data_IF_423113688262
#
_entry.id   IF_423113688262
#
_cell.length_a   1.000
_cell.length_b   1.000
_cell.length_c   1.000
_cell.angle_alpha   90.00
_cell.angle_beta   90.00
_cell.angle_gamma   90.00
#
_symmetry.space_group_name_H-M   'P 1'
#
loop_
_entity.id
_entity.type
_entity.pdbx_description
1 polymer ?
#
# COMPACT_ATOMS: atom_id res chain seq x y z
N UNK A 1 6.80 13.51 7.30
CA UNK A 1 5.78 12.52 6.53
C UNK A 1 6.24 11.31 5.93
N UNK A 2 6.06 10.60 6.26
CA UNK A 2 6.02 8.88 6.30
C UNK A 2 5.26 8.50 4.57
N UNK A 3 6.18 7.71 3.47
CA UNK A 3 5.52 7.46 2.65
C UNK A 3 5.20 6.28 2.22
N UNK A 4 4.21 5.42 2.51
CA UNK A 4 3.63 4.12 2.51
C UNK A 4 3.07 3.36 0.93
N UNK A 5 4.43 2.94 0.59
CA UNK A 5 4.46 2.34 -1.37
C UNK A 5 3.30 1.03 -0.94
N UNK A 6 2.33 0.97 -2.00
CA UNK A 6 1.58 -0.45 -1.74
C UNK A 6 0.85 -0.58 -3.02
N UNK A 7 0.64 -1.93 -3.48
CA UNK A 7 -0.78 -1.94 -4.51
C UNK A 7 -1.58 -1.60 -4.69
N UNK A 8 -2.12 -1.00 -5.65
CA UNK A 8 -3.02 -0.31 -5.83
C UNK A 8 -4.62 -1.38 -5.84
N UNK A 9 -5.04 -2.29 -5.64
CA UNK A 9 -5.44 -3.62 -5.08
C UNK A 9 -6.55 -3.21 -3.54
N UNK A 10 -7.64 -3.46 -3.88
CA UNK A 10 -8.49 -3.39 -2.52
C UNK A 10 -7.66 -3.66 -1.40
N UNK A 11 -7.60 -4.94 -1.40
CA UNK A 11 -7.14 -5.45 -0.36
C UNK A 11 -5.41 -5.06 0.07
N UNK A 12 -4.92 -4.69 -0.67
CA UNK A 12 -3.35 -3.62 -0.53
C UNK A 12 -3.53 -2.63 0.12
N UNK A 13 -4.09 -1.70 -0.53
CA UNK A 13 -4.63 -0.36 0.13
C UNK A 13 -5.61 -0.54 1.49
N UNK A 14 -6.24 -1.31 2.10
CA UNK A 14 -6.81 -1.47 3.25
C UNK A 14 -5.76 -2.42 4.17
N UNK A 15 -4.84 -3.43 4.02
CA UNK A 15 -3.37 -3.72 4.87
C UNK A 15 -2.79 -2.36 5.19
N UNK A 16 -2.16 -1.40 3.92
CA UNK A 16 -1.50 -0.42 4.25
C UNK A 16 -2.28 0.66 4.58
N UNK A 17 -3.59 0.88 4.79
CA UNK A 17 -4.03 1.62 5.77
C UNK A 17 -4.49 1.39 7.25
N UNK A 18 -4.53 0.18 7.69
CA UNK A 18 -3.83 0.01 8.85
C UNK A 18 -2.69 -0.19 9.63
N UNK A 19 -1.58 0.31 8.43
CA UNK A 19 -0.33 0.43 9.06
C UNK A 19 0.05 2.20 9.00
N UNK A 20 -1.05 3.01 8.10
CA UNK A 20 -0.84 4.53 8.06
C UNK A 20 -1.93 4.64 9.14
N UNK A 21 -3.13 4.64 9.83
CA UNK A 21 -3.58 4.69 10.76
C UNK A 21 -2.73 4.48 12.00
N UNK A 22 -2.34 3.62 12.31
CA UNK A 22 -1.19 3.34 13.52
C UNK A 22 0.02 3.82 13.69
N UNK A 23 0.67 4.77 12.70
CA UNK A 23 1.61 5.51 12.29
C UNK A 23 0.86 7.13 12.76
N UNK A 24 -0.29 7.22 11.93
CA UNK A 24 -1.03 8.70 12.29
C UNK A 24 -1.36 8.61 14.04
N UNK A 25 -1.60 7.62 13.91
CA UNK A 25 -2.15 7.28 15.59
C UNK A 25 -0.92 7.86 16.81
N UNK A 26 0.58 7.01 16.41
CA UNK A 26 1.99 7.54 17.30
C UNK A 26 1.96 8.48 16.68
N UNK A 27 1.55 9.44 16.43
CA UNK A 27 1.89 11.08 15.94
C UNK A 27 3.06 11.33 14.97
N UNK A 28 2.97 10.10 13.91
CA UNK A 28 3.94 10.42 12.86
C UNK A 28 2.46 10.63 11.78
N UNK A 29 2.94 11.69 10.35
CA UNK A 29 1.93 12.57 9.75
C UNK A 29 2.59 11.26 8.57
N UNK A 30 1.57 10.41 7.93
CA UNK A 30 1.94 9.37 6.73
C UNK A 30 0.88 9.36 5.89
N UNK A 31 1.33 9.00 4.41
CA UNK A 31 0.16 8.91 3.34
C UNK A 31 0.10 7.60 2.82
N UNK A 32 -0.45 7.00 1.76
CA UNK A 32 -0.60 6.05 1.09
C UNK A 32 -0.10 6.13 -0.52
N UNK A 33 1.21 5.71 -1.04
CA UNK A 33 1.38 5.80 -2.28
C UNK A 33 1.40 4.71 -3.29
N UNK A 34 0.57 4.75 -4.10
CA UNK A 34 0.20 3.47 -5.03
C UNK A 34 1.66 3.35 -5.81
N UNK A 35 2.45 2.48 -5.62
CA UNK A 35 3.34 1.70 -6.94
C UNK A 35 2.81 0.48 -7.89
N UNK A 36 2.81 1.05 -9.05
CA UNK A 36 2.50 0.04 -10.13
C UNK A 36 3.71 -1.10 -10.23
N UNK A 37 3.34 -2.48 -10.07
CA UNK A 37 4.33 -3.76 -10.00
C UNK A 37 3.84 -4.12 -11.42
N UNK A 38 4.77 -5.53 -11.90
CA UNK A 38 4.96 -6.11 -13.36
C UNK A 38 2.76 -7.03 -13.02
N UNK A 39 3.41 -7.67 -11.71
CA UNK A 39 2.00 -8.32 -10.84
C UNK A 39 0.75 -7.75 -11.33
N UNK A 40 0.99 -6.42 -10.85
CA UNK A 40 -0.85 -5.47 -11.59
C UNK A 40 -0.77 -5.75 -12.64
N UNK A 41 -0.13 -5.55 -13.83
CA UNK A 41 -0.46 -5.70 -14.97
C UNK A 41 -0.53 -6.97 -15.78
N UNK A 42 -0.47 -8.17 -15.57
CA UNK A 42 -0.47 -9.67 -15.81
C UNK A 42 -1.12 -10.02 -15.22
N UNK A 43 -1.95 -11.05 -15.78
CA UNK A 43 -3.14 -11.89 -15.29
C UNK A 43 -2.34 -13.57 -15.64
N UNK A 44 -0.83 -13.60 -16.37
CA UNK A 44 -0.55 -14.69 -16.76
C UNK A 44 -0.07 -15.74 -15.26
N UNK A 45 -0.25 -16.78 -15.46
CA UNK A 45 0.26 -17.80 -14.13
C UNK A 45 1.76 -17.66 -13.59
N UNK A 46 1.61 -17.28 -12.35
CA UNK A 46 2.55 -17.47 -12.00
C UNK A 46 3.60 -18.76 -11.71
N UNK A 47 4.71 -19.07 -12.42
CA UNK A 47 5.37 -20.20 -12.30
C UNK A 47 6.39 -20.69 -10.77
#
# INVERSE_FOLDING_TARGET
MIRIGTRGSLLATTQAGVVRDALVTAGHDAELVIVSTEGDRSDAPIA
#
